data_IF_138524956535
#
_entry.id   IF_138524956535
#
_cell.length_a   1.000
_cell.length_b   1.000
_cell.length_c   1.000
_cell.angle_alpha   90.00
_cell.angle_beta   90.00
_cell.angle_gamma   90.00
#
_symmetry.space_group_name_H-M   'P 1'
#
loop_
_entity.id
_entity.type
_entity.pdbx_description
1 polymer ?
#
# COMPACT_ATOMS: atom_id res chain seq x y z
N UNK A 1 -21.47 19.06 -2.88
CA UNK A 1 -21.97 18.43 -3.92
C UNK A 1 -22.60 16.77 -3.24
N UNK A 2 -23.45 16.42 -3.09
CA UNK A 2 -24.15 15.16 -2.86
C UNK A 2 -23.83 14.97 -4.16
N UNK A 3 -23.30 13.87 -5.07
CA UNK A 3 -23.49 12.81 -5.96
C UNK A 3 -24.01 11.65 -5.30
N UNK A 4 -25.58 11.70 -5.46
CA UNK A 4 -26.34 11.03 -4.75
C UNK A 4 -26.07 9.41 -4.71
N UNK A 5 -26.12 8.81 -3.93
CA UNK A 5 -25.63 6.83 -4.01
C UNK A 5 -27.51 6.53 -4.52
N UNK A 6 -28.54 7.18 -5.41
CA UNK A 6 -29.16 6.73 -6.68
C UNK A 6 -28.64 6.62 -7.46
N UNK A 7 -27.33 6.86 -7.93
CA UNK A 7 -27.21 6.83 -9.31
C UNK A 7 -25.97 5.09 -9.08
N UNK A 8 -25.18 5.20 -8.08
CA UNK A 8 -24.52 4.20 -7.91
C UNK A 8 -25.70 2.68 -7.83
N UNK A 9 -26.81 2.74 -6.90
CA UNK A 9 -28.08 1.82 -7.07
C UNK A 9 -28.30 2.09 -8.25
N UNK A 10 -28.27 2.70 -8.92
CA UNK A 10 -29.55 2.86 -10.47
C UNK A 10 -28.62 1.71 -11.18
N UNK A 11 -27.34 2.06 -11.44
CA UNK A 11 -26.45 1.36 -11.90
C UNK A 11 -26.00 -0.14 -11.85
N UNK A 12 -25.73 -0.70 -10.29
CA UNK A 12 -26.37 -1.73 -9.78
C UNK A 12 -26.98 -2.69 -10.22
N UNK A 13 -28.50 -2.13 -10.28
CA UNK A 13 -30.02 -2.87 -10.75
C UNK A 13 -29.78 -2.69 -12.04
N UNK A 14 -29.30 -1.91 -12.76
CA UNK A 14 -29.62 -2.05 -14.44
C UNK A 14 -28.14 -3.07 -14.90
N UNK A 15 -27.21 -3.55 -13.90
CA UNK A 15 -26.26 -4.39 -14.66
C UNK A 15 -26.90 -5.73 -13.82
N UNK A 16 -27.83 -5.58 -12.92
CA UNK A 16 -28.38 -7.23 -12.34
C UNK A 16 -29.42 -7.74 -13.49
N UNK A 17 -30.32 -6.60 -14.03
CA UNK A 17 -31.39 -6.94 -15.05
C UNK A 17 -31.00 -7.09 -16.45
N UNK A 18 -29.41 -6.67 -16.78
CA UNK A 18 -29.16 -7.32 -18.06
C UNK A 18 -28.46 -9.03 -17.96
N UNK A 19 -28.15 -9.15 -16.58
CA UNK A 19 -28.24 -10.43 -16.82
C UNK A 19 -29.14 -11.59 -16.59
N UNK A 20 -30.43 -10.90 -16.75
CA UNK A 20 -31.78 -11.38 -16.37
C UNK A 20 -32.67 -11.88 -17.89
N UNK A 21 -31.99 -10.85 -18.91
CA UNK A 21 -32.53 -10.23 -20.30
C UNK A 21 -31.97 -11.14 -21.06
N UNK A 22 -30.80 -11.39 -21.37
CA UNK A 22 -30.13 -11.98 -22.29
C UNK A 22 -30.71 -13.37 -22.69
N UNK A 23 -31.94 -13.41 -23.43
CA UNK A 23 -31.94 -14.63 -24.83
C UNK A 23 -32.30 -16.38 -24.13
N UNK A 24 -33.48 -16.82 -24.72
CA UNK A 24 -33.72 -18.25 -24.44
C UNK A 24 -33.39 -18.70 -25.76
N UNK A 25 -31.99 -20.05 -25.38
CA UNK A 25 -31.17 -20.58 -26.40
C UNK A 25 -30.41 -20.97 -26.58
N UNK A 26 -29.17 -20.73 -25.33
CA UNK A 26 -28.24 -21.39 -24.80
C UNK A 26 -28.25 -22.38 -23.80
N UNK A 27 -28.48 -23.92 -24.07
CA UNK A 27 -27.58 -24.87 -23.45
C UNK A 27 -26.46 -24.84 -23.85
N UNK A 28 -25.60 -24.22 -23.03
CA UNK A 28 -24.05 -24.41 -22.97
C UNK A 28 -23.88 -23.93 -21.40
N UNK A 29 -23.78 -25.23 -20.79
CA UNK A 29 -23.77 -25.26 -18.90
C UNK A 29 -22.38 -24.63 -19.60
N UNK A 30 -22.19 -23.33 -18.00
CA UNK A 30 -20.74 -22.87 -18.01
C UNK A 30 -19.88 -24.68 -17.62
N UNK A 31 -18.96 -24.70 -18.22
CA UNK A 31 -18.41 -26.04 -18.11
C UNK A 31 -17.20 -25.82 -16.70
N UNK A 32 -17.45 -26.55 -15.77
CA UNK A 32 -16.96 -26.08 -14.70
C UNK A 32 -15.54 -25.97 -14.66
N UNK A 33 -14.51 -26.58 -15.55
CA UNK A 33 -13.22 -26.83 -16.04
C UNK A 33 -13.08 -25.21 -16.42
N UNK A 34 -14.13 -24.42 -17.55
CA UNK A 34 -13.46 -22.86 -17.73
C UNK A 34 -13.87 -21.58 -16.72
N UNK A 35 -14.73 -22.48 -15.62
CA UNK A 35 -14.96 -21.27 -14.18
C UNK A 35 -13.70 -21.75 -13.38
N UNK A 36 -13.21 -22.89 -13.20
CA UNK A 36 -11.85 -23.26 -12.75
C UNK A 36 -10.70 -22.27 -13.14
N UNK A 37 -10.65 -22.11 -14.31
CA UNK A 37 -9.40 -21.59 -14.46
C UNK A 37 -9.31 -20.16 -14.85
N UNK A 38 -10.91 -19.58 -14.78
CA UNK A 38 -10.52 -18.04 -14.83
C UNK A 38 -10.51 -17.76 -12.75
N UNK A 39 -11.18 -18.37 -12.12
CA UNK A 39 -10.83 -18.48 -11.05
C UNK A 39 -9.58 -18.67 -10.28
N UNK A 40 -9.01 -19.10 -11.01
CA UNK A 40 -7.16 -19.42 -10.50
C UNK A 40 -6.52 -18.68 -11.13
N UNK A 41 -6.78 -17.73 -12.62
CA UNK A 41 -6.46 -16.58 -12.90
C UNK A 41 -6.35 -15.19 -12.56
N UNK A 42 -7.85 -15.11 -11.93
CA UNK A 42 -8.46 -13.90 -11.06
C UNK A 42 -7.26 -13.92 -9.95
N UNK A 43 -7.57 -15.61 -8.67
CA UNK A 43 -6.64 -14.90 -7.58
C UNK A 43 -5.63 -15.06 -7.71
N UNK A 44 -4.62 -15.57 -8.78
CA UNK A 44 -3.01 -15.24 -9.14
C UNK A 44 -3.30 -13.48 -9.18
N UNK A 45 -3.58 -13.11 -9.55
CA UNK A 45 -3.59 -11.72 -10.77
C UNK A 45 -3.76 -10.81 -9.26
N UNK A 46 -4.67 -11.11 -8.39
CA UNK A 46 -5.35 -10.25 -7.44
C UNK A 46 -3.92 -10.71 -6.40
N UNK A 47 -3.70 -11.80 -6.07
CA UNK A 47 -2.06 -11.81 -5.24
C UNK A 47 -1.32 -11.73 -5.26
N UNK A 48 -0.98 -11.33 -7.10
CA UNK A 48 0.41 -9.99 -7.39
C UNK A 48 0.20 -9.21 -6.66
N UNK A 49 -1.12 -8.27 -6.90
CA UNK A 49 -1.20 -6.93 -6.89
C UNK A 49 -1.34 -6.75 -4.92
N UNK A 50 -1.55 -7.55 -4.45
CA UNK A 50 -1.47 -7.33 -3.07
C UNK A 50 -0.31 -7.36 -2.23
N UNK A 51 0.75 -8.41 -3.08
CA UNK A 51 2.16 -8.27 -2.75
C UNK A 51 2.20 -7.01 -3.35
N UNK A 52 2.55 -6.81 -4.28
CA UNK A 52 3.08 -5.54 -4.59
C UNK A 52 2.64 -4.22 -3.87
N UNK A 53 1.44 -4.15 -3.28
CA UNK A 53 0.93 -3.19 -2.52
C UNK A 53 1.40 -3.29 -1.20
N UNK A 54 1.57 -4.61 -0.53
CA UNK A 54 2.23 -5.24 0.85
C UNK A 54 3.99 -4.31 0.66
N UNK A 55 4.50 -4.39 -0.28
CA UNK A 55 6.00 -4.03 -0.91
C UNK A 55 6.28 -2.90 -1.07
N UNK A 56 5.19 -2.24 -1.56
CA UNK A 56 5.64 -0.45 -1.74
C UNK A 56 4.67 0.16 -0.13
N UNK A 57 4.26 -0.66 0.31
CA UNK A 57 3.68 0.15 1.54
C UNK A 57 5.05 -0.13 2.69
N UNK A 58 5.66 -1.37 2.44
CA UNK A 58 7.21 -1.31 3.19
C UNK A 58 8.13 -0.73 2.66
N UNK A 59 8.31 -0.43 1.53
CA UNK A 59 9.55 1.27 1.38
C UNK A 59 8.64 2.44 1.81
N UNK A 60 7.57 2.62 1.59
CA UNK A 60 7.09 3.88 2.13
C UNK A 60 7.12 4.04 3.80
N UNK A 61 6.94 2.95 4.22
CA UNK A 61 7.27 2.88 5.97
C UNK A 61 8.62 3.49 6.07
N UNK A 62 9.66 2.72 5.31
CA UNK A 62 10.99 2.68 5.56
C UNK A 62 11.50 4.23 4.89
N UNK A 63 11.09 4.57 4.34
CA UNK A 63 10.74 6.16 3.87
C UNK A 63 10.47 7.26 4.79
N UNK A 64 8.92 7.12 5.33
CA UNK A 64 8.72 8.02 6.34
C UNK A 64 9.23 7.76 7.51
N UNK A 65 10.21 6.82 7.98
CA UNK A 65 11.09 6.66 9.32
C UNK A 65 12.27 7.42 9.00
N UNK A 66 12.80 7.44 8.08
CA UNK A 66 13.73 8.17 6.74
C UNK A 66 13.35 10.24 7.56
N UNK A 67 12.85 10.18 7.12
CA UNK A 67 11.91 11.91 6.76
C UNK A 67 11.57 12.12 7.99
N UNK A 68 11.28 11.29 9.58
CA UNK A 68 10.80 11.41 10.47
C UNK A 68 12.07 11.52 11.40
N UNK A 69 12.98 11.07 11.30
CA UNK A 69 14.41 11.03 11.85
C UNK A 69 15.06 12.15 11.22
N UNK A 70 14.94 12.56 9.87
CA UNK A 70 15.24 13.73 9.42
C UNK A 70 14.62 14.87 10.32
N UNK A 71 13.81 15.17 10.65
CA UNK A 71 13.15 16.36 11.27
C UNK A 71 13.20 16.25 12.51
N UNK A 72 13.29 15.27 13.19
CA UNK A 72 14.18 15.13 14.83
C UNK A 72 15.34 15.43 14.98
N UNK A 73 16.40 14.99 13.81
CA UNK A 73 17.42 15.65 14.11
C UNK A 73 17.47 17.48 13.85
N UNK A 74 16.32 17.62 12.75
CA UNK A 74 16.67 19.58 12.52
C UNK A 74 15.86 19.82 13.61
N UNK A 75 15.32 19.11 14.32
CA UNK A 75 14.15 19.69 15.10
C UNK A 75 15.25 19.89 16.46
N UNK A 76 16.00 18.92 16.94
CA UNK A 76 16.58 19.53 17.94
C UNK A 76 17.93 20.50 18.07
N UNK A 77 18.24 20.79 17.18
CA UNK A 77 18.72 21.83 16.62
C UNK A 77 20.40 21.88 17.17
N UNK A 78 20.80 20.73 17.61
CA UNK A 78 22.21 20.21 18.52
C UNK A 78 23.45 19.88 17.74
N UNK A 79 22.65 19.78 16.52
CA UNK A 79 23.98 18.81 15.59
C UNK A 79 24.56 20.54 14.37
N UNK A 80 25.83 20.79 14.28
CA UNK A 80 26.25 21.62 13.56
C UNK A 80 26.07 21.31 12.18
N UNK A 81 25.84 21.97 11.33
CA UNK A 81 25.28 21.75 9.48
C UNK A 81 26.37 20.78 9.30
N UNK A 82 27.64 21.12 9.12
CA UNK A 82 29.09 20.64 8.55
C UNK A 82 28.67 19.12 9.34
N UNK A 83 28.44 18.44 10.16
CA UNK A 83 27.95 16.71 11.07
C UNK A 83 26.95 16.41 10.82
N UNK A 84 25.84 17.21 9.94
CA UNK A 84 24.75 16.70 9.68
C UNK A 84 24.82 15.50 8.52
N UNK A 85 26.25 15.76 7.24
CA UNK A 85 26.84 14.70 6.52
C UNK A 85 26.73 13.29 6.47
N UNK A 86 27.42 12.82 8.19
CA UNK A 86 27.55 12.02 8.55
C UNK A 86 26.50 11.40 9.53
N UNK A 87 25.34 11.98 9.80
CA UNK A 87 24.06 11.21 9.95
C UNK A 87 23.53 10.29 9.50
N UNK A 88 23.64 8.94 9.62
CA UNK A 88 23.75 7.64 8.59
C UNK A 88 21.89 7.44 9.11
N UNK A 89 21.69 6.42 8.00
CA UNK A 89 20.32 5.99 8.01
C UNK A 89 20.53 4.72 7.53
N UNK A 90 20.29 3.84 8.53
CA UNK A 90 21.27 2.10 8.32
C UNK A 90 22.67 2.18 7.75
N UNK A 91 22.84 1.88 6.71
CA UNK A 91 24.44 2.21 5.44
C UNK A 91 24.13 3.29 5.08
N UNK A 92 23.01 4.60 4.66
CA UNK A 92 22.79 5.44 3.83
C UNK A 92 23.23 7.08 4.75
N UNK A 93 23.45 8.08 4.11
CA UNK A 93 23.36 9.08 4.37
C UNK A 93 22.38 9.62 4.56
N UNK A 94 21.68 10.10 5.33
CA UNK A 94 20.53 10.86 6.14
C UNK A 94 20.06 12.07 5.46
N UNK A 95 20.83 12.97 5.24
CA UNK A 95 20.68 13.99 4.82
C UNK A 95 21.57 14.10 3.63
N UNK A 96 21.44 13.27 1.83
CA UNK A 96 21.96 13.14 1.12
C UNK A 96 22.23 14.58 0.68
N UNK A 97 21.09 14.96 0.36
CA UNK A 97 21.26 16.60 -0.14
C UNK A 97 21.97 17.69 0.40
N UNK A 98 22.25 17.58 1.20
CA UNK A 98 23.35 18.14 1.83
C UNK A 98 24.92 17.85 1.37
N UNK A 99 24.87 16.57 1.62
CA UNK A 99 26.69 16.37 0.85
C UNK A 99 26.73 16.72 -0.79
N UNK A 100 25.56 16.53 -1.53
CA UNK A 100 25.56 16.93 -3.03
C UNK A 100 25.17 18.68 -2.76
N UNK A 101 24.90 19.58 -2.16
CA UNK A 101 24.78 20.97 -2.19
C UNK A 101 24.76 21.52 -0.50
N UNK A 102 26.24 21.84 0.23
CA UNK A 102 26.09 22.59 0.72
C UNK A 102 25.78 23.60 1.38
N UNK A 103 25.71 24.55 0.44
CA UNK A 103 24.82 25.31 0.54
C UNK A 103 23.59 25.96 0.81
N UNK A 104 22.76 24.31 0.94
CA UNK A 104 21.37 24.63 0.74
C UNK A 104 20.81 24.94 2.47
N UNK A 105 19.87 25.90 2.54
CA UNK A 105 19.28 26.61 3.64
C UNK A 105 18.56 25.04 4.67
N UNK A 106 19.17 25.14 5.94
CA UNK A 106 18.29 24.34 7.00
C UNK A 106 16.86 24.30 6.64
N UNK A 107 16.66 25.46 6.74
CA UNK A 107 14.88 25.92 7.44
C UNK A 107 14.19 25.30 5.76
N UNK A 108 14.84 25.73 4.29
CA UNK A 108 14.22 25.18 3.28
C UNK A 108 14.05 23.55 3.24
N UNK A 109 15.14 22.98 3.75
CA UNK A 109 15.38 21.30 4.04
C UNK A 109 14.46 20.96 4.72
N UNK A 110 13.99 21.52 5.68
CA UNK A 110 13.14 21.25 7.07
C UNK A 110 11.64 21.27 6.26
N UNK A 111 11.08 22.19 5.56
CA UNK A 111 10.12 22.38 4.61
C UNK A 111 9.84 21.56 3.70
N UNK A 112 11.14 21.24 2.77
CA UNK A 112 10.97 19.70 2.23
C UNK A 112 10.75 18.16 2.26
N UNK A 113 11.59 18.30 3.70
CA UNK A 113 11.23 17.42 4.43
C UNK A 113 9.78 16.99 5.19
N UNK A 114 9.14 18.29 5.85
CA UNK A 114 8.25 17.99 6.31
C UNK A 114 6.67 18.19 5.05
N UNK A 115 7.16 18.67 3.69
CA UNK A 115 6.16 18.29 2.69
C UNK A 115 5.83 16.89 2.25
N UNK A 116 7.68 16.13 2.34
CA UNK A 116 7.58 15.04 1.48
C UNK A 116 7.29 13.93 2.34
N UNK A 117 7.57 14.06 3.85
CA UNK A 117 6.54 13.79 5.07
C UNK A 117 4.83 13.44 4.84
N UNK A 118 4.80 14.50 4.93
CA UNK A 118 3.17 14.29 4.43
C UNK A 118 2.61 13.62 3.09
N UNK A 119 3.50 14.04 2.25
CA UNK A 119 3.14 13.01 0.85
C UNK A 119 2.99 11.41 1.41
N UNK A 120 4.43 10.91 1.71
CA UNK A 120 4.68 9.55 1.85
C UNK A 120 3.41 9.19 2.78
N UNK A 121 2.63 9.85 3.78
CA UNK A 121 1.72 9.41 4.92
C UNK A 121 0.55 9.44 3.99
N UNK A 122 0.05 10.41 3.12
CA UNK A 122 -1.27 10.03 2.37
C UNK A 122 -1.06 9.02 0.88
N UNK A 123 -0.11 9.23 0.83
CA UNK A 123 0.52 7.68 0.06
C UNK A 123 0.24 6.28 0.72
N UNK A 124 0.39 6.11 2.22
CA UNK A 124 0.73 5.08 2.60
C UNK A 124 -0.86 4.56 3.19
N UNK A 125 -2.08 5.56 3.36
CA UNK A 125 -3.31 5.56 3.68
C UNK A 125 -4.07 5.40 2.44
N UNK A 126 -3.40 5.73 0.89
CA UNK A 126 -4.06 4.84 -0.37
C UNK A 126 -3.54 3.69 -0.33
N UNK A 127 -3.03 3.11 0.08
CA UNK A 127 -1.94 1.75 -0.30
C UNK A 127 -2.63 1.29 0.70
N UNK A 128 -2.59 1.38 2.08
CA UNK A 128 -3.68 0.83 2.82
C UNK A 128 -5.49 0.09 2.74
N UNK A 129 -6.01 1.41 2.19
CA UNK A 129 -7.04 1.20 1.50
C UNK A 129 -6.96 0.40 0.52
N UNK A 130 -6.32 0.48 -0.46
CA UNK A 130 -5.68 -0.54 -1.43
C UNK A 130 -5.88 -1.82 -1.31
N UNK A 131 -4.93 -2.09 -0.36
CA UNK A 131 -4.46 -3.45 0.76
C UNK A 131 -5.86 -3.85 1.26
N UNK A 132 -6.59 -3.22 1.86
CA UNK A 132 -7.98 -3.63 2.32
C UNK A 132 -8.83 -4.50 1.34
N UNK A 133 -9.24 -3.26 0.03
CA UNK A 133 -9.86 -3.33 -0.99
C UNK A 133 -9.36 -4.99 -1.61
N UNK A 134 -8.47 -5.17 -2.19
CA UNK A 134 -7.71 -5.91 -2.83
C UNK A 134 -7.55 -7.34 -1.50
N UNK A 135 -7.13 -7.41 -0.17
CA UNK A 135 -8.07 -8.57 0.58
C UNK A 135 -9.32 -8.89 0.72
N UNK A 136 -9.83 -7.95 0.49
CA UNK A 136 -11.76 -8.28 0.54
C UNK A 136 -12.37 -8.91 -0.51
N UNK A 137 -11.12 -8.55 -1.56
CA UNK A 137 -12.14 -8.91 -2.62
C UNK A 137 -11.91 -10.34 -3.24
N UNK A 138 -10.52 -10.56 -2.66
CA UNK A 138 -9.90 -11.80 -2.54
C UNK A 138 -10.56 -13.05 -1.90
N UNK A 139 -10.77 -12.44 -0.47
CA UNK A 139 -11.73 -13.38 0.28
C UNK A 139 -13.39 -13.65 0.32
N UNK A 140 -13.81 -12.94 -0.96
CA UNK A 140 -15.15 -12.84 -1.08
C UNK A 140 -15.20 -13.75 -2.32
N UNK A 141 -14.29 -13.57 -3.50
CA UNK A 141 -14.44 -14.26 -4.56
C UNK A 141 -14.09 -15.89 -4.72
N UNK A 142 -12.28 -16.11 -3.89
CA UNK A 142 -12.02 -17.32 -3.93
C UNK A 142 -11.07 -17.27 -2.72
N UNK A 143 -11.50 -17.19 -1.03
CA UNK A 143 -10.70 -17.48 0.33
C UNK A 143 -9.64 -18.37 0.14
N UNK A 144 -10.30 -19.78 0.12
CA UNK A 144 -8.97 -20.36 0.24
C UNK A 144 -7.75 -20.57 -1.26
N UNK A 145 -8.36 -20.74 -2.17
CA UNK A 145 -6.98 -20.27 -3.29
C UNK A 145 -6.35 -18.73 -3.64
N UNK A 146 -7.29 -17.87 -2.79
CA UNK A 146 -6.35 -16.72 -2.41
C UNK A 146 -5.27 -16.59 -1.39
N UNK A 147 -5.96 -17.30 -0.17
CA UNK A 147 -5.32 -17.56 0.87
C UNK A 147 -3.60 -18.37 1.04
N UNK A 148 -4.27 -19.62 0.16
CA UNK A 148 -2.74 -20.42 -0.29
C UNK A 148 -2.11 -20.02 -1.04
N UNK A 149 -2.65 -18.73 -2.01
CA UNK A 149 -1.67 -17.94 -3.44
C UNK A 149 -0.66 -16.93 -2.49
N UNK A 150 -1.27 -16.64 -1.44
CA UNK A 150 -0.51 -15.41 -0.28
C UNK A 150 0.45 -16.39 0.42
N UNK A 151 0.23 -17.49 1.33
CA UNK A 151 0.85 -18.60 1.80
C UNK A 151 2.08 -19.09 0.98
N UNK A 152 1.73 -19.58 -0.41
CA UNK A 152 2.81 -20.15 -1.48
C UNK A 152 3.76 -19.02 -1.99
N UNK A 153 3.22 -17.92 -1.85
CA UNK A 153 4.49 -16.84 -2.04
C UNK A 153 5.13 -15.93 -1.35
N UNK A 154 4.47 -15.91 -0.27
CA UNK A 154 4.99 -15.55 1.32
C UNK A 154 6.34 -16.33 1.36
N UNK A 155 6.29 -17.49 1.47
CA UNK A 155 7.05 -18.36 1.98
C UNK A 155 8.34 -18.72 0.81
N UNK A 156 8.06 -18.01 -0.63
CA UNK A 156 8.88 -17.56 -1.49
C UNK A 156 9.64 -16.80 -1.30
N UNK A 157 10.03 -15.82 -0.90
CA UNK A 157 10.99 -14.78 -0.70
C UNK A 157 10.50 -13.62 -0.36
N UNK A 158 8.96 -13.39 0.54
CA UNK A 158 8.91 -12.09 1.21
C UNK A 158 8.54 -12.64 2.41
N UNK A 159 9.38 -12.19 3.17
CA UNK A 159 9.05 -12.08 5.07
C UNK A 159 8.68 -10.66 4.64
N UNK A 160 7.03 -10.71 4.28
CA UNK A 160 6.02 -9.86 5.28
C UNK A 160 7.10 -9.50 6.85
N UNK A 161 7.69 -8.63 7.05
CA UNK A 161 7.81 -8.76 8.55
C UNK A 161 6.49 -8.10 8.93
N UNK A 162 5.89 -9.46 9.56
CA UNK A 162 4.94 -8.91 10.35
C UNK A 162 5.53 -7.91 11.60
N UNK A 163 4.76 -6.37 10.99
CA UNK A 163 4.78 -5.32 12.51
C UNK A 163 4.58 -6.34 13.57
N UNK A 164 5.67 -6.07 14.56
CA UNK A 164 5.94 -7.04 16.10
C UNK A 164 4.52 -6.37 16.49
N UNK A 165 3.74 -7.03 17.20
CA UNK A 165 2.77 -6.63 18.05
C UNK A 165 3.17 -5.31 19.35
N UNK A 166 4.17 -5.61 19.78
CA UNK A 166 4.85 -4.38 20.21
C UNK A 166 4.73 -3.00 19.62
N UNK A 167 4.95 -3.11 18.00
CA UNK A 167 5.16 -1.79 17.73
C UNK A 167 3.54 -1.17 17.05
N UNK A 168 2.64 -1.93 17.42
CA UNK A 168 1.17 -1.79 17.12
C UNK A 168 0.76 -1.17 18.40
N UNK A 169 1.05 -1.90 19.83
CA UNK A 169 0.80 -1.59 20.97
C UNK A 169 1.17 0.21 21.17
N UNK A 170 2.69 0.15 21.00
CA UNK A 170 3.03 1.95 21.00
C UNK A 170 1.88 2.72 20.11
N UNK A 171 0.93 2.28 19.05
CA UNK A 171 0.80 3.01 18.56
C UNK A 171 -0.82 3.56 18.34
N UNK A 172 -1.25 2.38 19.40
CA UNK A 172 -2.35 2.54 20.09
C UNK A 172 -2.49 3.52 21.49
N UNK A 173 -1.52 3.70 22.03
CA UNK A 173 -1.25 4.35 23.66
C UNK A 173 -1.09 5.51 23.45
N UNK A 174 -1.35 6.35 22.31
CA UNK A 174 -1.28 7.63 22.14
C UNK A 174 -2.36 8.23 21.94
#
# INVERSE_FOLDING_TARGET
>A
MDVQLTNLVSSAEKLLRDKRSSVPGRTGVPSEAQNATDKTEFSSGLTSRYLKVQETLANLQEELSKEQMKLGVLSEGNVPKEDLINILFGETPLFRELAENPKLDLEQVREQVQVKKDQIMDSIRKFEVESENVLSVGMLKSPENFRKSIEDLSTKDIRMKQLSEKTIERLIQD
#
